data_IF_220661217722
#
_entry.id   IF_220661217722
#
_cell.length_a   1.000
_cell.length_b   1.000
_cell.length_c   1.000
_cell.angle_alpha   90.00
_cell.angle_beta   90.00
_cell.angle_gamma   90.00
#
_symmetry.space_group_name_H-M   'P 1'
#
loop_
_entity.id
_entity.type
_entity.pdbx_description
1 polymer ?
#
# COMPACT_ATOMS: atom_id res chain seq x y z
N UNK A 1 -23.56 11.73 -39.97
CA UNK A 1 -23.76 12.52 -38.94
C UNK A 1 -24.44 11.63 -37.39
N UNK A 2 -25.18 11.09 -37.64
CA UNK A 2 -26.14 9.73 -36.24
C UNK A 2 -25.05 9.08 -35.85
N UNK A 3 -24.57 8.02 -36.79
CA UNK A 3 -23.40 7.38 -36.30
C UNK A 3 -22.15 7.51 -35.67
N UNK A 4 -22.05 8.84 -36.72
CA UNK A 4 -20.17 9.75 -35.94
C UNK A 4 -20.64 9.86 -34.17
N UNK A 5 -21.70 10.47 -34.29
CA UNK A 5 -21.94 10.97 -32.96
C UNK A 5 -22.79 10.04 -31.93
N UNK A 6 -23.11 8.69 -32.17
CA UNK A 6 -23.42 7.51 -31.45
C UNK A 6 -21.47 6.80 -31.31
N UNK A 7 -20.91 6.50 -32.49
CA UNK A 7 -19.45 6.28 -31.86
C UNK A 7 -18.70 7.02 -31.01
N UNK A 8 -19.44 8.58 -31.30
CA UNK A 8 -18.18 9.29 -30.43
C UNK A 8 -18.85 9.15 -28.59
N UNK A 9 -20.38 9.17 -28.41
CA UNK A 9 -20.62 9.06 -27.57
C UNK A 9 -20.23 7.31 -26.83
N UNK A 10 -20.16 6.09 -27.16
CA UNK A 10 -19.99 5.00 -26.80
C UNK A 10 -18.32 5.36 -26.58
N UNK A 11 -17.38 5.89 -27.45
CA UNK A 11 -16.17 5.93 -26.99
C UNK A 11 -16.10 6.80 -25.55
N UNK A 12 -16.73 8.11 -25.10
CA UNK A 12 -16.66 8.42 -24.13
C UNK A 12 -17.02 7.71 -22.94
N UNK A 13 -17.54 7.25 -22.86
CA UNK A 13 -18.88 6.09 -22.19
C UNK A 13 -17.90 5.13 -22.01
N UNK A 14 -16.77 4.61 -22.88
CA UNK A 14 -15.73 3.42 -22.52
C UNK A 14 -14.31 4.26 -21.79
N UNK A 15 -14.20 5.20 -22.12
CA UNK A 15 -13.00 6.49 -21.68
C UNK A 15 -13.61 6.08 -20.15
N UNK A 16 -15.04 6.80 -19.51
CA UNK A 16 -15.73 7.01 -18.33
C UNK A 16 -15.56 6.01 -17.67
N UNK A 17 -15.87 4.70 -18.18
CA UNK A 17 -16.06 3.61 -17.41
C UNK A 17 -14.58 3.28 -16.99
N UNK A 18 -13.53 3.08 -17.97
CA UNK A 18 -12.17 3.09 -17.86
C UNK A 18 -11.94 3.62 -16.59
N UNK A 19 -11.99 5.22 -16.13
CA UNK A 19 -11.60 5.55 -15.40
C UNK A 19 -12.16 5.21 -14.21
N UNK A 20 -13.48 5.36 -13.94
CA UNK A 20 -13.82 4.71 -12.58
C UNK A 20 -13.96 3.27 -12.29
N UNK A 21 -13.13 2.76 -12.97
CA UNK A 21 -13.12 1.12 -12.81
C UNK A 21 -12.29 1.28 -11.42
N UNK A 22 -11.10 1.35 -11.66
CA UNK A 22 -10.07 1.52 -10.16
C UNK A 22 -10.48 1.81 -8.63
N UNK A 23 -11.96 2.97 -8.68
CA UNK A 23 -12.38 3.10 -7.89
C UNK A 23 -13.10 1.79 -7.37
N UNK A 24 -13.93 1.66 -8.19
CA UNK A 24 -14.51 0.85 -7.79
C UNK A 24 -14.27 -0.42 -7.05
N UNK A 25 -12.65 -1.01 -7.70
CA UNK A 25 -11.87 -2.20 -7.18
C UNK A 25 -11.64 -1.40 -5.91
N UNK A 26 -10.90 -0.52 -5.49
CA UNK A 26 -10.41 0.18 -4.42
C UNK A 26 -11.36 0.42 -3.33
N UNK A 27 -12.99 0.72 -3.47
CA UNK A 27 -13.61 0.32 -2.54
C UNK A 27 -13.73 -1.17 -2.50
N UNK A 28 -14.03 -1.60 -3.59
CA UNK A 28 -14.11 -3.23 -3.04
C UNK A 28 -13.09 -3.65 -2.19
N UNK A 29 -11.91 -3.85 -2.11
CA UNK A 29 -10.32 -3.85 -1.30
C UNK A 29 -10.76 -3.23 -0.09
N UNK A 30 -10.96 -2.10 0.12
CA UNK A 30 -11.44 -1.28 1.36
C UNK A 30 -12.65 -2.08 2.40
N UNK A 31 -13.59 -2.51 1.79
CA UNK A 31 -14.83 -3.26 1.85
C UNK A 31 -14.35 -4.87 2.50
N UNK A 32 -13.46 -5.40 1.42
CA UNK A 32 -13.21 -6.75 1.89
C UNK A 32 -12.44 -6.58 3.27
N UNK A 33 -11.04 -5.36 3.19
CA UNK A 33 -10.39 -5.34 4.54
C UNK A 33 -11.26 -4.69 5.93
N UNK A 34 -12.77 -4.31 5.89
CA UNK A 34 -13.41 -4.10 6.75
C UNK A 34 -13.93 -4.88 7.18
N UNK A 35 -14.51 -5.78 6.58
CA UNK A 35 -15.49 -6.99 6.69
C UNK A 35 -14.17 -8.47 7.46
N UNK A 36 -13.35 -8.06 6.96
CA UNK A 36 -11.87 -9.32 7.36
C UNK A 36 -12.22 -9.96 6.38
N UNK A 37 -12.64 -9.91 5.08
CA UNK A 37 -12.65 -11.04 4.51
C UNK A 37 -11.42 -11.08 3.55
N UNK A 38 -10.61 -12.29 4.49
CA UNK A 38 -9.30 -12.36 3.60
C UNK A 38 -9.53 -13.24 2.45
N UNK A 39 -10.54 -13.89 1.90
CA UNK A 39 -10.54 -14.59 0.48
C UNK A 39 -10.79 -13.44 -0.60
N UNK A 40 -11.41 -12.50 -0.44
CA UNK A 40 -11.98 -11.34 -1.10
C UNK A 40 -10.42 -10.69 -1.38
N UNK A 41 -10.05 -10.32 -0.14
CA UNK A 41 -8.33 -9.51 -0.19
C UNK A 41 -7.41 -10.31 -0.95
N UNK A 42 -6.99 -11.57 -0.87
CA UNK A 42 -6.44 -12.84 -1.55
C UNK A 42 -6.35 -12.59 -3.73
N UNK A 43 -7.89 -12.57 -3.69
CA UNK A 43 -7.79 -12.32 -4.75
C UNK A 43 -7.44 -11.15 -6.25
N UNK A 44 -7.68 -9.79 -4.69
CA UNK A 44 -7.71 -8.74 -5.25
C UNK A 44 -6.12 -7.76 -5.16
N UNK A 45 -5.40 -8.63 -4.66
CA UNK A 45 -4.08 -7.91 -3.80
C UNK A 45 -2.73 -8.96 -5.19
N UNK A 46 -2.12 -7.94 -5.71
CA UNK A 46 -1.35 -9.08 -6.04
C UNK A 46 -0.05 -8.97 -5.14
N UNK A 47 0.15 -10.12 -3.72
CA UNK A 47 1.17 -10.28 -2.91
C UNK A 47 2.35 -10.04 -3.85
N UNK A 48 2.81 -10.34 -4.43
CA UNK A 48 4.17 -10.30 -5.33
C UNK A 48 4.57 -8.63 -5.39
N UNK A 49 3.82 -8.27 -6.15
CA UNK A 49 4.00 -6.60 -6.34
C UNK A 49 4.36 -5.91 -4.82
N UNK A 50 3.58 -5.93 -4.02
CA UNK A 50 3.57 -5.36 -2.60
C UNK A 50 4.22 -5.62 -1.68
N UNK A 51 4.88 -6.86 -1.90
CA UNK A 51 6.24 -7.42 -1.31
C UNK A 51 7.35 -6.46 -1.62
N UNK A 52 7.50 -7.00 -2.88
CA UNK A 52 8.58 -5.72 -3.78
C UNK A 52 8.26 -4.15 -3.30
N UNK A 53 7.16 -3.39 -3.29
CA UNK A 53 7.14 -2.21 -3.10
C UNK A 53 7.79 -2.06 -1.56
N UNK A 54 7.20 -2.87 -0.76
CA UNK A 54 7.28 -2.60 0.27
C UNK A 54 8.98 -2.81 0.89
N UNK A 55 9.87 -4.07 0.69
CA UNK A 55 10.77 -4.72 0.68
C UNK A 55 11.66 -2.89 0.55
N UNK A 56 11.58 -2.03 -1.04
CA UNK A 56 11.99 -0.68 -1.15
C UNK A 56 11.69 -0.24 -0.32
N UNK A 57 10.55 0.34 0.33
CA UNK A 57 10.35 1.24 1.20
C UNK A 57 10.83 1.03 2.51
N UNK A 58 10.81 -0.15 2.97
CA UNK A 58 11.44 -0.60 3.92
C UNK A 58 13.14 -0.32 3.88
N UNK A 59 13.95 -0.83 2.85
CA UNK A 59 15.62 -0.45 2.82
C UNK A 59 15.78 0.82 2.77
N UNK A 60 14.55 1.70 2.23
CA UNK A 60 14.64 3.21 1.95
C UNK A 60 14.64 4.01 3.63
N UNK A 61 13.48 3.51 4.12
CA UNK A 61 13.50 3.97 5.47
C UNK A 61 14.71 3.50 6.64
N UNK A 62 15.59 2.34 6.44
CA UNK A 62 16.33 1.85 6.62
C UNK A 62 17.59 2.74 7.08
N UNK A 63 17.92 3.02 5.18
CA UNK A 63 19.10 4.04 4.95
C UNK A 63 18.91 5.08 5.50
N UNK A 64 18.07 5.62 5.54
CA UNK A 64 17.61 6.90 5.72
C UNK A 64 18.26 7.24 7.31
N UNK A 65 17.55 6.35 8.28
CA UNK A 65 17.75 6.21 9.83
C UNK A 65 19.09 6.24 10.00
N UNK A 66 20.05 5.86 9.08
CA UNK A 66 21.49 5.30 9.64
C UNK A 66 22.27 6.16 8.93
N UNK A 67 21.70 7.54 7.88
CA UNK A 67 22.32 8.55 7.22
C UNK A 67 22.96 8.07 6.23
N UNK A 68 22.68 6.60 5.55
CA UNK A 68 23.09 6.44 4.53
C UNK A 68 22.27 6.53 3.36
N UNK A 69 22.65 6.91 2.08
CA UNK A 69 21.71 7.14 0.91
C UNK A 69 22.08 5.52 0.48
N UNK A 70 21.03 4.77 -0.26
CA UNK A 70 20.83 3.46 -0.63
C UNK A 70 21.77 3.54 -2.00
N UNK A 71 23.03 3.07 -2.12
CA UNK A 71 23.58 2.76 -3.28
C UNK A 71 23.01 1.58 -3.51
N UNK A 72 22.45 1.44 -5.13
CA UNK A 72 21.64 0.57 -5.94
C UNK A 72 22.67 -0.42 -6.17
N UNK A 73 23.56 -0.34 -6.24
CA UNK A 73 24.64 -1.40 -6.60
C UNK A 73 24.08 -2.84 -6.22
N UNK A 74 24.03 -3.70 -6.67
CA UNK A 74 23.67 -4.80 -6.07
C UNK A 74 23.68 -5.69 -4.72
N UNK A 75 25.34 -5.45 -4.30
CA UNK A 75 25.50 -5.77 -2.91
C UNK A 75 24.88 -5.18 -2.01
N UNK A 76 24.67 -4.08 -1.99
CA UNK A 76 23.73 -3.56 -0.96
C UNK A 76 22.66 -4.16 -0.63
N UNK A 77 21.90 -4.02 -2.13
CA UNK A 77 20.49 -4.45 -2.12
C UNK A 77 20.53 -5.73 -1.77
N UNK A 78 21.37 -6.92 -1.63
CA UNK A 78 21.35 -7.79 -1.73
C UNK A 78 21.37 -8.31 0.34
N UNK A 79 22.21 -7.50 0.74
CA UNK A 79 22.21 -7.78 2.15
C UNK A 79 20.88 -7.19 2.82
N UNK A 80 20.63 -6.09 2.45
CA UNK A 80 19.37 -5.35 3.08
C UNK A 80 18.06 -5.69 2.93
N UNK A 81 18.00 -6.59 1.40
CA UNK A 81 16.73 -7.20 1.30
C UNK A 81 16.40 -8.60 1.95
N UNK A 82 17.90 -9.45 2.64
CA UNK A 82 17.60 -10.30 4.00
C UNK A 82 17.21 -9.98 5.34
N UNK A 83 17.17 -8.34 5.86
CA UNK A 83 16.79 -7.76 6.80
C UNK A 83 15.56 -7.50 6.71
N UNK A 84 15.24 -6.95 5.39
CA UNK A 84 13.68 -6.69 4.93
C UNK A 84 12.42 -7.78 4.91
N UNK A 85 12.96 -9.09 4.28
CA UNK A 85 12.34 -9.96 3.78
C UNK A 85 11.13 -10.43 5.11
N UNK A 86 12.31 -10.86 5.94
CA UNK A 86 11.10 -11.46 7.72
C UNK A 86 10.05 -10.13 8.08
N UNK A 87 10.56 -8.56 8.27
CA UNK A 87 9.30 -8.12 8.38
C UNK A 87 8.19 -8.03 7.22
N UNK A 88 8.89 -7.57 5.84
CA UNK A 88 7.89 -7.94 4.82
C UNK A 88 6.75 -9.08 4.80
N UNK A 89 7.53 -10.52 5.07
CA UNK A 89 6.45 -11.45 4.85
C UNK A 89 5.41 -11.47 6.00
N UNK A 90 5.81 -10.73 7.27
CA UNK A 90 4.55 -10.24 8.19
C UNK A 90 3.96 -9.29 7.76
N UNK A 91 3.46 -8.39 7.44
CA UNK A 91 3.24 -7.04 6.66
C UNK A 91 2.25 -7.49 6.12
N UNK A 92 2.64 -8.56 5.03
CA UNK A 92 2.03 -8.64 3.36
C UNK A 92 1.44 -9.67 3.53
N UNK A 93 1.01 -10.59 4.73
CA UNK A 93 -0.18 -11.42 5.21
C UNK A 93 -1.09 -10.85 5.13
N UNK A 94 -2.51 -11.40 4.35
CA UNK A 94 -4.06 -11.17 4.07
C UNK A 94 -4.47 -10.37 5.00
N UNK A 95 -4.13 -11.08 7.00
CA UNK A 95 -4.44 -10.78 7.96
C UNK A 95 -4.33 -9.39 8.52
N UNK A 96 -2.55 -9.18 8.31
CA UNK A 96 -1.93 -7.97 8.62
C UNK A 96 -2.40 -6.73 7.48
N UNK A 97 -2.86 -6.79 6.09
CA UNK A 97 -2.81 -6.12 5.19
C UNK A 97 -4.35 -5.52 5.66
N UNK A 98 -5.25 -6.53 5.92
CA UNK A 98 -6.62 -6.16 6.29
C UNK A 98 -6.53 -5.06 7.77
N UNK A 99 -5.55 -5.33 8.47
CA UNK A 99 -5.43 -5.02 9.57
C UNK A 99 -4.60 -2.78 9.46
N UNK A 100 -3.84 -3.22 8.83
CA UNK A 100 -3.19 -2.13 8.61
C UNK A 100 -4.34 -1.22 7.52
N UNK A 101 -5.27 -2.11 6.92
CA UNK A 101 -6.32 -0.96 6.06
C UNK A 101 -7.11 -0.50 6.99
N UNK A 102 -7.64 -1.14 7.84
CA UNK A 102 -8.50 -1.09 9.12
C UNK A 102 -8.07 -0.38 9.90
N UNK A 103 -7.44 0.20 10.52
CA UNK A 103 -6.66 0.94 11.40
C UNK A 103 -5.56 1.81 12.06
N UNK A 104 -5.34 1.53 10.75
CA UNK A 104 -3.65 2.30 9.74
C UNK A 104 -2.16 1.45 10.11
N UNK A 105 -2.39 0.93 11.20
CA UNK A 105 -1.07 0.08 11.17
C UNK A 105 -1.14 -1.03 12.24
N UNK A 106 -0.35 -2.06 11.92
CA UNK A 106 -0.05 -3.41 12.47
C UNK A 106 -0.16 -3.41 13.73
N UNK A 107 -0.77 -3.75 14.32
CA UNK A 107 -0.98 -4.10 15.71
C UNK A 107 0.17 -4.71 16.77
N UNK A 108 -0.19 -6.31 15.76
CA UNK A 108 0.22 -7.67 15.98
C UNK A 108 2.31 -6.80 16.36
N UNK A 109 3.00 -5.97 15.20
CA UNK A 109 4.06 -5.20 15.56
C UNK A 109 4.48 -3.98 16.27
N UNK A 110 3.46 -3.33 16.52
CA UNK A 110 3.68 -2.31 17.17
C UNK A 110 2.62 -1.98 18.42
N UNK A 111 3.24 -1.85 19.15
CA UNK A 111 2.94 -1.82 20.73
C UNK A 111 1.78 -0.41 20.45
N UNK A 112 2.38 0.71 20.28
CA UNK A 112 1.72 2.27 20.59
C UNK A 112 0.96 2.43 18.79
N UNK A 113 0.25 3.03 18.80
CA UNK A 113 -0.35 3.59 17.42
C UNK A 113 0.11 4.74 17.02
N UNK A 114 0.46 4.63 16.10
CA UNK A 114 1.32 5.80 15.25
C UNK A 114 0.73 6.98 15.71
N UNK A 115 1.05 8.55 15.89
CA UNK A 115 -0.03 9.19 15.96
C UNK A 115 -0.57 10.18 14.50
N UNK A 116 -1.97 9.93 14.48
CA UNK A 116 -2.37 10.90 13.33
C UNK A 116 -2.32 9.80 12.10
N UNK A 117 -2.07 8.85 12.65
CA UNK A 117 -2.13 7.72 11.83
C UNK A 117 -3.71 6.64 11.60
N UNK A 118 -4.65 7.06 10.56
CA UNK A 118 -5.84 6.24 10.60
C UNK A 118 -5.97 5.17 9.58
N UNK A 119 -6.83 3.98 9.66
CA UNK A 119 -7.28 3.34 9.10
C UNK A 119 -8.13 3.58 7.58
N UNK A 120 -8.09 3.08 6.45
CA UNK A 120 -9.01 3.09 5.67
C UNK A 120 -10.05 2.52 5.46
N UNK A 121 -11.04 3.54 6.11
CA UNK A 121 -12.46 3.81 6.55
C UNK A 121 -13.23 3.84 4.73
N UNK A 122 -14.45 3.62 4.80
CA UNK A 122 -15.42 4.31 3.53
C UNK A 122 -15.49 6.12 3.37
N UNK A 123 -15.03 6.77 5.13
CA UNK A 123 -14.94 8.10 5.31
C UNK A 123 -13.53 8.61 4.87
N UNK A 124 -12.02 7.63 5.08
CA UNK A 124 -11.14 7.78 4.60
C UNK A 124 -10.82 7.79 3.28
N UNK A 125 -12.40 7.31 2.43
CA UNK A 125 -11.78 7.69 0.90
C UNK A 125 -12.83 8.96 0.57
N UNK A 126 -13.50 9.68 1.49
CA UNK A 126 -13.95 10.73 1.16
C UNK A 126 -14.93 10.79 0.00
N UNK A 127 -15.01 11.65 -0.90
CA UNK A 127 -16.25 11.79 -1.98
C UNK A 127 -15.32 11.38 -3.29
N UNK A 128 -15.95 11.02 -3.94
CA UNK A 128 -15.46 10.60 -5.55
C UNK A 128 -14.53 11.75 -5.94
N UNK A 129 -15.19 12.85 -5.63
CA UNK A 129 -14.88 13.90 -6.49
C UNK A 129 -13.23 14.36 -5.81
N UNK A 130 -13.26 14.23 -4.73
CA UNK A 130 -11.84 14.26 -3.33
C UNK A 130 -11.04 13.00 -3.91
N UNK A 131 -11.10 12.15 -3.82
CA UNK A 131 -10.69 11.07 -4.17
C UNK A 131 -9.63 11.20 -5.81
N UNK A 132 -10.61 11.43 -6.66
CA UNK A 132 -10.33 11.86 -8.36
C UNK A 132 -9.20 12.63 -8.24
N UNK A 133 -9.49 13.95 -7.74
CA UNK A 133 -8.31 15.02 -7.80
C UNK A 133 -6.73 13.94 -6.85
N UNK A 134 -7.32 13.75 -5.81
CA UNK A 134 -5.93 13.18 -4.66
C UNK A 134 -5.27 11.75 -5.60
N UNK A 135 -5.84 11.22 -6.87
CA UNK A 135 -5.05 10.47 -7.69
C UNK A 135 -4.54 10.65 -9.10
N UNK A 136 -3.36 9.77 -9.09
CA UNK A 136 -2.22 9.66 -10.53
C UNK A 136 -2.93 9.00 -11.46
N UNK A 137 -3.27 8.92 -12.52
CA UNK A 137 -3.95 7.65 -13.71
C UNK A 137 -2.64 7.35 -14.66
N UNK A 138 -1.83 6.53 -14.79
CA UNK A 138 -1.14 5.43 -15.89
C UNK A 138 -2.34 4.89 -16.42
N UNK A 139 -1.71 4.48 -18.00
CA UNK A 139 -1.89 3.03 -18.44
C UNK A 139 -1.97 2.07 -17.63
N UNK A 140 -2.90 1.13 -17.18
CA UNK A 140 -3.15 0.34 -16.55
C UNK A 140 -2.40 0.22 -14.57
N UNK A 141 -2.27 1.64 -14.52
CA UNK A 141 -2.28 1.81 -13.37
C UNK A 141 -2.78 3.06 -12.75
N UNK A 142 -2.97 2.99 -11.49
CA UNK A 142 -3.93 4.07 -10.66
C UNK A 142 -3.28 4.12 -9.20
N UNK A 143 -3.09 5.36 -8.95
CA UNK A 143 -2.60 5.27 -7.42
C UNK A 143 -3.30 6.49 -6.34
N UNK A 144 -3.81 6.28 -5.61
CA UNK A 144 -4.57 7.28 -4.43
C UNK A 144 -4.03 7.25 -3.70
N UNK A 145 -3.91 8.52 -3.36
CA UNK A 145 -3.38 9.18 -1.84
C UNK A 145 -4.58 8.59 -0.95
N UNK A 146 -4.92 8.51 0.00
CA UNK A 146 -5.94 7.86 0.92
C UNK A 146 -5.08 7.72 2.94
N UNK A 147 -5.74 8.76 3.56
CA UNK A 147 -7.33 9.12 3.57
C UNK A 147 -6.97 11.05 3.02
N UNK A 148 -8.20 10.86 2.27
CA UNK A 148 -8.20 12.44 1.43
C UNK A 148 -8.26 13.35 2.44
N UNK A 149 -8.40 13.45 3.74
CA UNK A 149 -8.59 14.72 4.15
C UNK A 149 -7.30 14.49 5.55
N UNK A 150 -6.28 14.19 5.17
CA UNK A 150 -5.14 14.18 5.91
C UNK A 150 -4.10 14.43 4.88
N UNK A 151 -2.97 15.63 5.72
CA UNK A 151 -1.90 15.50 5.51
C UNK A 151 -1.01 14.88 4.31
N UNK A 152 -0.63 14.61 3.26
CA UNK A 152 0.25 14.22 2.31
C UNK A 152 1.23 13.18 3.44
N UNK A 153 1.80 14.11 4.59
CA UNK A 153 2.68 13.02 5.06
C UNK A 153 2.45 12.05 5.52
N UNK A 154 0.76 12.12 6.00
CA UNK A 154 0.27 11.22 6.55
C UNK A 154 -0.77 9.86 6.30
N UNK A 155 -0.75 10.04 4.56
CA UNK A 155 -1.71 9.40 3.53
C UNK A 155 -0.69 7.76 3.33
N UNK A 156 -1.98 7.25 3.12
CA UNK A 156 -0.95 5.60 2.36
C UNK A 156 -1.52 6.19 0.65
N UNK A 157 -0.26 6.30 0.27
CA UNK A 157 -0.52 5.68 -1.18
C UNK A 157 -0.51 4.30 -1.56
N UNK A 158 -1.93 4.03 -2.14
CA UNK A 158 -2.49 2.81 -2.07
C UNK A 158 -2.62 3.20 -4.16
N UNK A 159 -1.72 1.84 -4.60
CA UNK A 159 -1.44 1.57 -5.87
C UNK A 159 -1.96 0.10 -6.61
N UNK A 160 -2.97 0.65 -7.09
CA UNK A 160 -3.95 -0.84 -7.98
C UNK A 160 -3.05 -0.52 -9.90
N UNK A 161 -2.90 -2.08 -10.25
CA UNK A 161 -2.20 -2.50 -11.47
C UNK A 161 -3.26 -3.06 -12.28
N UNK A 162 -3.47 -3.14 -13.46
CA UNK A 162 -4.52 -3.58 -14.25
C UNK A 162 -3.72 -5.07 -14.48
N UNK A 163 -4.32 -5.50 -13.87
CA UNK A 163 -3.84 -7.75 -14.09
C UNK A 163 -4.92 -7.99 -15.15
N UNK A 164 -4.76 -8.58 -16.77
CA UNK A 164 -5.86 -8.62 -16.77
C UNK A 164 -6.87 -7.84 -17.00
N UNK A 165 -7.93 -8.29 -16.61
CA UNK A 165 -9.80 -7.34 -16.56
C UNK A 165 -9.58 -6.90 -15.30
N UNK A 166 -8.95 -7.12 -14.18
CA UNK A 166 -8.87 -6.92 -12.84
C UNK A 166 -8.05 -5.54 -12.54
N UNK A 167 -8.22 -4.77 -11.94
CA UNK A 167 -7.41 -4.01 -11.24
C UNK A 167 -7.39 -4.57 -9.77
N UNK A 168 -5.86 -4.64 -9.83
CA UNK A 168 -5.27 -5.42 -7.77
C UNK A 168 -4.33 -4.28 -7.35
N UNK A 169 -4.51 -4.32 -6.24
CA UNK A 169 -3.50 -3.73 -5.24
C UNK A 169 -2.06 -4.47 -5.42
N UNK A 170 -1.29 -3.31 -5.89
CA UNK A 170 -0.37 -3.69 -6.42
C UNK A 170 1.01 -3.49 -5.24
N UNK A 171 0.65 -2.02 -4.96
CA UNK A 171 1.67 -1.59 -3.83
C UNK A 171 0.57 -0.50 -3.24
N UNK A 172 1.46 -0.29 -1.59
CA UNK A 172 1.07 0.40 -0.56
C UNK A 172 2.39 1.75 -0.33
N UNK A 173 2.12 2.69 -0.40
CA UNK A 173 2.92 3.26 0.12
C UNK A 173 2.73 3.64 1.82
N UNK A 174 3.52 3.26 2.54
CA UNK A 174 3.51 3.45 3.99
C UNK A 174 3.87 5.05 4.11
N UNK A 175 3.08 5.79 5.25
CA UNK A 175 3.69 7.30 5.97
C UNK A 175 5.18 6.92 6.21
N UNK A 176 6.09 7.43 6.30
CA UNK A 176 7.39 7.96 6.41
C UNK A 176 7.55 7.61 7.74
N UNK A 177 6.62 8.06 8.75
CA UNK A 177 7.00 8.01 10.29
C UNK A 177 6.37 6.42 10.80
N UNK A 178 5.66 5.59 10.07
CA UNK A 178 5.01 4.30 10.06
C UNK A 178 6.23 3.48 9.76
N UNK A 179 6.91 3.85 8.62
CA UNK A 179 8.14 2.93 8.13
C UNK A 179 9.28 3.22 8.79
N UNK A 180 9.35 4.36 9.63
CA UNK A 180 10.52 4.51 10.75
C UNK A 180 10.39 3.54 11.87
N UNK A 181 9.02 3.71 12.24
CA UNK A 181 8.59 3.28 13.40
C UNK A 181 9.04 1.88 13.48
N UNK A 182 8.65 0.79 12.20
CA UNK A 182 8.59 -0.47 11.58
C UNK A 182 9.70 -1.03 11.54
N UNK A 183 10.91 -0.45 11.29
CA UNK A 183 12.28 -0.53 10.95
C UNK A 183 12.68 -0.18 12.64
N UNK A 184 12.46 0.27 13.24
CA UNK A 184 13.10 0.72 14.55
C UNK A 184 12.54 -0.75 16.01
N UNK A 185 11.47 -0.66 15.58
CA UNK A 185 10.73 -1.74 16.16
C UNK A 185 11.63 -3.37 16.22
N UNK A 186 11.54 -3.59 14.22
CA UNK A 186 12.08 -4.53 13.89
C UNK A 186 13.77 -5.13 14.66
N UNK A 187 14.22 -3.86 14.77
CA UNK A 187 15.95 -3.66 14.92
C UNK A 187 15.89 -4.36 16.62
N UNK A 188 15.16 -3.85 17.29
CA UNK A 188 15.19 -3.96 18.46
C UNK A 188 14.49 -5.59 18.62
N UNK A 189 14.03 -5.59 17.53
CA UNK A 189 13.55 -7.56 18.34
C UNK A 189 14.42 -8.47 17.75
N UNK A 190 15.20 -8.12 17.13
CA UNK A 190 16.63 -8.94 16.36
C UNK A 190 17.60 -8.76 17.26
N UNK A 191 17.91 -7.21 17.91
CA UNK A 191 19.25 -7.54 18.70
C UNK A 191 18.48 -7.96 19.93
N UNK A 192 17.16 -8.40 20.75
CA UNK A 192 17.19 -9.25 21.75
C UNK A 192 17.25 -11.07 21.65
N UNK A 193 16.95 -11.22 20.17
CA UNK A 193 16.71 -12.70 19.34
C UNK A 193 18.81 -12.98 19.66
N UNK A 194 19.51 -12.12 19.45
CA UNK A 194 20.93 -12.19 19.29
C UNK A 194 21.80 -12.27 20.51
N UNK A 195 21.41 -11.47 21.83
CA UNK A 195 21.53 -10.98 23.23
C UNK A 195 20.72 -12.47 23.91
N UNK A 196 19.85 -13.42 23.46
CA UNK A 196 20.14 -14.58 24.56
C UNK A 196 21.35 -15.46 24.61
N UNK A 197 21.60 -15.50 25.87
CA UNK A 197 22.58 -16.43 26.72
C UNK A 197 22.69 -17.39 25.99
N UNK A 198 23.36 -18.11 25.18
CA UNK A 198 23.82 -19.39 24.49
C UNK A 198 24.40 -19.96 25.94
N UNK A 199 23.35 -20.79 26.38
CA UNK A 199 24.23 -21.81 27.69
C UNK A 199 24.13 -22.64 27.14
#
# INVERSE_FOLDING_TARGET
MRNTVVAVLALVALCAAYVAWPFGSLYAVVRAAQAGDVAKIEQRVDFAALRRSLVAQLLEAHARLNGRRLDRSGFTVGIASDFASPLVEKLVSPATLAEIMRHGWPRQMLADKPAGIEGLDSNALGNVWQLYINSDYGIGEARFSVPVNRPKEKQFRVRLALSGWTWKLSGLDLPHELQERLVREFAKQDARVLDWPRG
#
